data_IF_597862710412
#
_entry.id   IF_597862710412
#
_cell.length_a   1.000
_cell.length_b   1.000
_cell.length_c   1.000
_cell.angle_alpha   90.00
_cell.angle_beta   90.00
_cell.angle_gamma   90.00
#
_symmetry.space_group_name_H-M   'P 1'
#
loop_
_entity.id
_entity.type
_entity.pdbx_description
1 polymer ?
#
# COMPACT_ATOMS: atom_id res chain seq x y z
N UNK A 1 19.99 -1.34 -1.80
CA UNK A 1 19.37 -0.87 -2.65
C UNK A 1 17.78 -1.02 -2.57
N UNK A 2 17.34 -0.13 -3.10
CA UNK A 2 16.14 0.09 -3.97
C UNK A 2 15.69 -1.28 -4.81
N UNK A 3 14.72 -2.27 -4.60
CA UNK A 3 14.16 -3.04 -5.27
C UNK A 3 13.76 -2.53 -6.69
N UNK A 4 14.19 -3.14 -7.34
CA UNK A 4 14.20 -2.41 -8.97
C UNK A 4 12.21 -2.59 -9.10
N UNK A 5 11.89 -2.01 -10.33
CA UNK A 5 10.50 -2.10 -10.37
C UNK A 5 10.32 -2.96 -10.93
N UNK A 6 9.65 -3.75 -11.12
CA UNK A 6 8.88 -5.07 -12.02
C UNK A 6 9.65 -4.95 -13.66
N UNK A 7 9.16 -3.81 -14.39
CA UNK A 7 9.36 -3.80 -15.88
C UNK A 7 11.40 -3.93 -15.79
N UNK A 8 12.36 -2.90 -15.02
CA UNK A 8 13.19 -3.65 -15.35
C UNK A 8 13.67 -4.95 -15.01
N UNK A 9 13.27 -6.02 -14.40
CA UNK A 9 13.63 -7.54 -14.27
C UNK A 9 12.78 -8.32 -15.43
N UNK A 10 12.15 -7.69 -16.39
CA UNK A 10 11.71 -8.54 -17.56
C UNK A 10 13.19 -9.26 -18.44
N UNK A 11 14.39 -8.45 -18.69
CA UNK A 11 15.14 -8.73 -19.64
C UNK A 11 15.79 -10.04 -18.24
N UNK A 12 16.43 -10.02 -17.02
CA UNK A 12 16.51 -10.82 -16.08
C UNK A 12 15.88 -11.77 -15.88
N UNK A 13 14.51 -12.25 -15.92
CA UNK A 13 14.07 -13.22 -16.19
C UNK A 13 13.74 -13.83 -17.75
N UNK A 14 14.06 -13.54 -18.93
CA UNK A 14 13.99 -14.09 -19.80
C UNK A 14 15.52 -14.46 -19.83
N UNK A 15 16.43 -13.99 -19.83
CA UNK A 15 17.68 -14.43 -19.22
C UNK A 15 17.90 -15.99 -18.70
N UNK A 16 17.31 -15.71 -17.18
CA UNK A 16 17.16 -17.38 -16.96
C UNK A 16 16.43 -18.64 -17.60
N UNK A 17 16.16 -18.29 -18.70
CA UNK A 17 15.11 -19.02 -19.54
C UNK A 17 16.52 -19.19 -20.81
N UNK A 18 17.59 -18.45 -21.00
CA UNK A 18 17.65 -18.29 -22.41
C UNK A 18 18.43 -19.60 -22.87
N UNK A 19 18.63 -20.35 -22.32
CA UNK A 19 19.02 -22.10 -22.74
C UNK A 19 17.88 -23.05 -23.27
N UNK A 20 16.72 -22.24 -23.38
CA UNK A 20 15.55 -23.08 -23.95
C UNK A 20 15.02 -24.24 -23.44
N UNK A 21 15.55 -24.41 -21.88
CA UNK A 21 15.03 -25.66 -21.17
C UNK A 21 14.29 -24.85 -19.96
N UNK A 22 13.40 -26.10 -19.59
CA UNK A 22 12.60 -25.75 -18.59
C UNK A 22 12.88 -25.45 -17.15
N UNK A 23 12.51 -24.45 -16.63
CA UNK A 23 13.47 -23.61 -15.31
C UNK A 23 12.02 -23.39 -14.36
N UNK A 24 12.36 -23.55 -12.84
CA UNK A 24 11.38 -23.08 -11.89
C UNK A 24 11.52 -21.39 -11.94
N UNK A 25 10.76 -20.86 -11.55
CA UNK A 25 10.14 -19.65 -10.86
C UNK A 25 11.56 -19.41 -9.86
N UNK A 26 12.27 -20.25 -9.11
CA UNK A 26 13.61 -19.97 -8.03
C UNK A 26 14.37 -19.22 -9.42
N UNK A 27 14.76 -20.01 -10.57
CA UNK A 27 16.14 -19.55 -11.42
C UNK A 27 15.97 -18.04 -11.90
N UNK A 28 15.01 -17.91 -12.29
CA UNK A 28 14.42 -16.16 -12.14
C UNK A 28 14.73 -15.63 -11.16
N UNK A 29 14.13 -15.64 -10.28
CA UNK A 29 14.49 -15.10 -8.79
C UNK A 29 15.90 -14.53 -8.51
N UNK A 30 17.01 -16.02 -8.83
CA UNK A 30 18.20 -15.77 -8.29
C UNK A 30 18.91 -15.23 -9.42
N UNK A 31 18.59 -15.38 -10.83
CA UNK A 31 19.36 -14.14 -12.05
C UNK A 31 18.80 -12.71 -11.51
N UNK A 32 17.82 -12.35 -11.11
CA UNK A 32 17.17 -11.07 -11.02
C UNK A 32 18.25 -10.16 -9.56
N UNK A 33 17.98 -11.56 -8.46
CA UNK A 33 18.85 -11.13 -7.49
C UNK A 33 20.43 -10.95 -7.78
N UNK A 34 20.91 -11.94 -8.40
CA UNK A 34 22.52 -11.21 -8.82
C UNK A 34 22.55 -10.21 -9.72
N UNK A 35 21.50 -9.77 -10.87
CA UNK A 35 21.88 -8.88 -11.77
C UNK A 35 21.85 -7.87 -11.11
N UNK A 36 20.66 -7.60 -9.97
CA UNK A 36 20.83 -6.21 -9.20
C UNK A 36 21.28 -6.01 -8.12
N UNK A 37 21.98 -7.16 -7.40
CA UNK A 37 22.77 -7.25 -6.08
C UNK A 37 22.01 -7.03 -5.10
N UNK A 38 20.90 -8.03 -5.10
CA UNK A 38 19.88 -7.58 -3.90
C UNK A 38 20.04 -8.46 -2.50
N UNK A 39 20.58 -8.05 -1.51
CA UNK A 39 20.47 -8.20 -0.35
C UNK A 39 19.41 -9.08 0.58
N UNK A 40 19.80 -10.07 0.96
CA UNK A 40 18.67 -11.03 2.37
C UNK A 40 17.79 -9.50 2.95
N UNK A 41 18.03 -8.77 3.44
CA UNK A 41 17.03 -7.27 3.72
C UNK A 41 16.28 -6.98 2.62
N UNK A 42 17.03 -6.79 1.51
CA UNK A 42 15.84 -6.07 0.24
C UNK A 42 15.37 -7.11 0.12
N UNK A 43 15.13 -7.93 0.27
CA UNK A 43 13.90 -9.12 -0.16
C UNK A 43 13.09 -10.15 1.20
N UNK A 44 13.65 -9.02 2.24
CA UNK A 44 12.71 -8.90 3.44
C UNK A 44 11.47 -7.67 3.52
N UNK A 45 11.54 -7.07 2.24
CA UNK A 45 10.90 -5.96 2.65
C UNK A 45 9.47 -6.08 2.02
N UNK A 46 8.11 -5.85 2.85
CA UNK A 46 7.02 -6.36 2.45
C UNK A 46 5.79 -5.56 1.37
N UNK A 47 5.47 -5.44 1.08
CA UNK A 47 4.53 -4.76 0.82
C UNK A 47 3.53 -4.43 1.81
N UNK A 48 3.18 -3.02 2.04
CA UNK A 48 1.98 -2.87 3.06
C UNK A 48 0.93 -3.51 3.86
N UNK A 49 0.65 -4.41 3.40
CA UNK A 49 -0.36 -5.32 3.48
C UNK A 49 -0.07 -6.90 4.10
N UNK A 50 1.13 -6.50 4.07
CA UNK A 50 2.13 -7.16 4.94
C UNK A 50 2.04 -8.82 4.25
N UNK A 51 1.51 -9.60 3.35
CA UNK A 51 1.33 -10.44 2.56
C UNK A 51 2.17 -11.05 1.73
N UNK A 52 3.15 -10.55 1.23
CA UNK A 52 4.27 -10.26 0.58
C UNK A 52 5.13 -9.67 0.33
N UNK A 53 6.08 -10.08 -0.04
CA UNK A 53 7.46 -9.28 -0.04
C UNK A 53 7.42 -8.70 -1.43
N UNK A 54 7.74 -6.99 -1.74
CA UNK A 54 7.81 -6.64 -2.83
C UNK A 54 8.53 -7.26 -3.96
N UNK A 55 9.96 -8.08 -3.55
CA UNK A 55 10.28 -8.60 -4.72
C UNK A 55 9.60 -9.87 -5.14
N UNK A 56 8.74 -10.32 -4.44
CA UNK A 56 8.25 -11.44 -4.68
C UNK A 56 6.45 -11.39 -5.57
N UNK A 57 6.64 -10.28 -5.26
CA UNK A 57 5.49 -9.37 -6.00
C UNK A 57 5.57 -9.00 -7.46
N UNK A 58 6.88 -8.09 -7.19
CA UNK A 58 7.25 -7.65 -8.48
C UNK A 58 7.60 -8.77 -9.64
N UNK A 59 8.56 -9.81 -9.26
CA UNK A 59 9.00 -10.99 -10.40
C UNK A 59 7.54 -11.41 -10.55
N UNK A 60 6.64 -11.68 -9.64
CA UNK A 60 5.66 -12.85 -10.14
C UNK A 60 4.44 -11.76 -11.11
N UNK A 61 4.48 -10.51 -11.01
CA UNK A 61 3.91 -9.73 -12.20
C UNK A 61 4.88 -9.57 -13.26
N UNK A 62 6.12 -9.61 -13.53
CA UNK A 62 6.84 -9.45 -14.75
C UNK A 62 6.77 -11.40 -14.97
N UNK A 63 6.66 -12.32 -14.49
CA UNK A 63 6.39 -13.51 -14.92
C UNK A 63 4.98 -13.57 -15.63
N UNK A 64 3.86 -12.67 -14.82
CA UNK A 64 2.71 -12.63 -15.61
C UNK A 64 2.45 -12.27 -16.66
N UNK A 65 3.21 -10.85 -16.93
CA UNK A 65 3.34 -10.04 -18.29
C UNK A 65 4.04 -10.80 -19.13
N UNK A 66 4.85 -11.28 -18.86
CA UNK A 66 6.08 -11.99 -20.17
C UNK A 66 5.06 -13.15 -20.96
N UNK A 67 4.34 -14.18 -19.59
CA UNK A 67 3.03 -15.02 -20.31
C UNK A 67 1.91 -14.66 -20.88
N UNK A 68 1.31 -13.47 -20.59
CA UNK A 68 0.44 -12.86 -21.02
C UNK A 68 0.99 -11.99 -22.79
N UNK A 69 2.13 -12.16 -22.77
CA UNK A 69 2.75 -11.44 -23.78
C UNK A 69 3.24 -12.56 -25.00
N UNK A 70 2.98 -13.79 -24.33
CA UNK A 70 3.39 -14.86 -25.37
C UNK A 70 5.53 -15.34 -24.83
N UNK A 71 5.75 -14.59 -24.78
CA UNK A 71 6.83 -14.32 -24.48
C UNK A 71 8.11 -15.56 -23.29
N UNK A 72 7.33 -16.00 -22.90
CA UNK A 72 7.35 -17.52 -22.34
C UNK A 72 5.85 -18.20 -21.96
N UNK A 73 6.47 -19.41 -21.52
CA UNK A 73 5.31 -20.74 -21.80
C UNK A 73 5.69 -21.19 -20.33
N UNK A 74 4.38 -22.15 -20.26
CA UNK A 74 4.68 -22.72 -18.94
C UNK A 74 3.61 -23.88 -19.12
N UNK A 75 4.72 -24.91 -19.68
CA UNK A 75 4.77 -25.95 -19.89
C UNK A 75 3.72 -27.18 -18.97
N UNK A 76 4.38 -26.81 -17.70
CA UNK A 76 3.74 -27.64 -16.63
C UNK A 76 3.92 -27.13 -15.69
N UNK A 77 3.48 -27.52 -14.31
CA UNK A 77 3.24 -26.77 -13.11
C UNK A 77 4.26 -25.87 -12.79
N UNK A 78 4.21 -24.53 -12.36
CA UNK A 78 5.55 -24.12 -11.41
C UNK A 78 6.95 -24.18 -12.62
N UNK A 79 6.85 -24.30 -13.90
CA UNK A 79 7.85 -24.03 -14.75
C UNK A 79 7.75 -23.52 -15.62
N UNK A 80 8.89 -22.81 -16.26
CA UNK A 80 8.77 -21.93 -17.80
C UNK A 80 9.96 -22.36 -18.47
N UNK A 81 9.51 -21.81 -19.71
CA UNK A 81 10.10 -21.41 -21.12
C UNK A 81 10.08 -20.56 -21.64
N UNK A 82 11.57 -19.85 -22.50
CA UNK A 82 11.29 -18.71 -23.07
C UNK A 82 10.71 -19.56 -24.82
N UNK A 83 9.69 -18.34 -25.28
CA UNK A 83 9.20 -18.79 -26.70
C UNK A 83 10.65 -18.83 -27.67
N UNK A 84 10.04 -19.35 -28.74
CA UNK A 84 11.08 -18.35 -29.82
C UNK A 84 10.94 -16.69 -29.98
N UNK A 85 9.89 -15.98 -29.57
CA UNK A 85 9.45 -14.65 -29.75
C UNK A 85 10.32 -13.88 -28.53
N UNK A 86 10.34 -14.47 -27.67
CA UNK A 86 10.99 -14.31 -26.24
C UNK A 86 12.35 -14.31 -26.68
N UNK A 87 12.90 -14.83 -27.47
CA UNK A 87 14.19 -15.27 -27.45
C UNK A 87 14.43 -13.91 -28.58
N UNK A 88 13.96 -13.78 -29.29
CA UNK A 88 14.17 -12.57 -30.40
C UNK A 88 14.03 -11.45 -29.59
N UNK A 89 12.99 -11.15 -28.83
CA UNK A 89 12.85 -9.69 -28.05
C UNK A 89 14.41 -9.73 -27.16
N UNK A 90 14.65 -10.48 -25.95
CA UNK A 90 15.68 -10.74 -25.74
C UNK A 90 17.56 -10.33 -26.65
N UNK A 91 17.51 -10.68 -27.92
CA UNK A 91 18.26 -11.12 -29.03
C UNK A 91 18.48 -9.60 -29.36
N UNK A 92 17.41 -8.56 -29.69
CA UNK A 92 17.53 -7.42 -30.10
C UNK A 92 18.16 -6.33 -29.13
N UNK A 93 18.03 -7.08 -27.85
CA UNK A 93 18.51 -5.80 -27.04
C UNK A 93 18.05 -4.50 -26.87
N UNK A 94 16.48 -4.33 -27.17
CA UNK A 94 15.62 -3.70 -27.30
C UNK A 94 14.73 -3.82 -25.42
N UNK A 95 14.83 -2.60 -25.09
CA UNK A 95 13.96 -2.01 -23.69
C UNK A 95 12.82 -2.83 -23.07
N UNK A 96 12.58 -4.00 -22.96
CA UNK A 96 11.69 -4.62 -23.05
C UNK A 96 10.53 -3.44 -21.92
N UNK A 97 9.44 -2.64 -22.08
CA UNK A 97 8.32 -1.86 -21.86
C UNK A 97 7.01 -2.23 -21.91
N UNK A 98 6.36 -2.03 -21.01
CA UNK A 98 5.14 -2.59 -21.22
C UNK A 98 4.71 -2.04 -22.93
N UNK A 99 4.82 -1.02 -23.18
CA UNK A 99 4.33 -0.47 -24.94
C UNK A 99 4.94 -1.40 -25.55
N UNK A 100 6.31 -2.05 -25.43
CA UNK A 100 6.55 -3.80 -26.23
C UNK A 100 5.70 -4.49 -25.85
N UNK A 101 5.42 -4.98 -24.95
CA UNK A 101 4.13 -5.96 -24.74
C UNK A 101 3.28 -6.07 -25.12
N UNK A 102 2.30 -4.48 -25.54
CA UNK A 102 1.36 -3.82 -26.31
C UNK A 102 1.60 -4.42 -27.29
N UNK A 103 2.30 -4.76 -28.12
CA UNK A 103 2.33 -5.33 -29.99
C UNK A 103 2.23 -6.54 -29.84
N UNK A 104 2.04 -7.29 -28.38
CA UNK A 104 1.21 -8.15 -28.71
C UNK A 104 -0.36 -8.28 -28.38
N UNK A 105 -1.12 -9.22 -29.00
CA UNK A 105 -2.65 -8.72 -29.00
C UNK A 105 -2.98 -9.61 -27.65
N UNK A 106 -2.70 -10.84 -27.17
CA UNK A 106 -2.96 -11.81 -25.69
C UNK A 106 -2.73 -10.77 -24.74
N UNK A 107 -1.82 -9.63 -24.45
CA UNK A 107 -1.16 -8.55 -23.49
C UNK A 107 -1.79 -7.78 -23.52
N UNK A 108 -2.20 -7.38 -24.78
CA UNK A 108 -3.46 -6.13 -25.14
C UNK A 108 -4.54 -6.07 -24.24
N UNK A 109 -5.04 -7.34 -24.90
CA UNK A 109 -6.58 -8.00 -24.17
C UNK A 109 -6.74 -8.10 -22.66
N UNK A 110 -5.22 -9.00 -22.03
CA UNK A 110 -5.04 -8.55 -20.33
C UNK A 110 -5.34 -7.50 -20.14
N UNK A 111 -4.52 -6.49 -20.94
CA UNK A 111 -3.68 -5.34 -20.10
C UNK A 111 -4.78 -4.52 -19.98
N UNK A 112 -6.17 -4.32 -21.06
CA UNK A 112 -6.88 -2.97 -21.09
C UNK A 112 -8.35 -3.87 -20.58
N UNK A 113 -7.97 -4.96 -20.04
CA UNK A 113 -9.37 -5.85 -19.91
C UNK A 113 -10.45 -6.61 -21.20
N UNK A 114 -11.37 -7.44 -21.02
CA UNK A 114 -12.26 -7.51 -21.76
C UNK A 114 -13.25 -6.52 -21.89
N UNK A 115 -13.26 -5.86 -23.34
CA UNK A 115 -14.76 -4.94 -22.76
C UNK A 115 -16.17 -5.97 -22.28
N UNK A 116 -16.65 -5.14 -21.34
CA UNK A 116 -17.71 -6.11 -21.27
C UNK A 116 -18.68 -5.19 -21.73
N UNK A 117 -20.08 -6.27 -21.71
CA UNK A 117 -20.78 -5.97 -22.78
C UNK A 117 -21.86 -4.84 -21.74
N UNK A 118 -21.72 -4.80 -20.97
CA UNK A 118 -22.50 -4.05 -19.48
C UNK A 118 -21.68 -2.97 -18.61
N UNK A 119 -21.78 -2.05 -18.84
CA UNK A 119 -21.46 -0.86 -18.19
C UNK A 119 -21.58 0.12 -18.96
N UNK A 120 -22.40 0.89 -18.81
CA UNK A 120 -23.20 2.07 -19.22
C UNK A 120 -22.34 2.63 -17.67
N UNK A 121 -21.32 4.24 -18.32
CA UNK A 121 -20.54 5.05 -17.33
C UNK A 121 -20.29 4.40 -16.04
N UNK A 122 -18.70 3.71 -16.43
CA UNK A 122 -17.52 3.78 -15.43
C UNK A 122 -16.56 4.68 -16.10
N UNK A 123 -16.07 5.86 -16.13
CA UNK A 123 -14.78 6.45 -16.61
C UNK A 123 -13.83 5.15 -16.58
N UNK A 124 -13.08 4.81 -17.38
CA UNK A 124 -11.88 3.95 -17.42
C UNK A 124 -10.58 4.84 -17.41
N UNK A 125 -10.42 5.23 -15.72
CA UNK A 125 -9.75 5.72 -15.20
C UNK A 125 -8.18 4.71 -15.97
N UNK A 126 -7.55 5.52 -16.87
CA UNK A 126 -6.66 5.54 -17.84
C UNK A 126 -5.85 4.53 -16.75
N UNK A 127 -5.11 3.54 -16.62
CA UNK A 127 -4.41 3.19 -16.37
C UNK A 127 -3.03 3.66 -17.02
N UNK A 128 -2.31 4.33 -16.28
CA UNK A 128 -0.94 4.99 -16.29
C UNK A 128 -0.10 4.30 -17.52
N UNK A 129 -0.59 3.94 -18.90
CA UNK A 129 0.37 2.89 -19.51
C UNK A 129 1.89 2.78 -19.06
N UNK A 130 2.35 3.85 -18.29
CA UNK A 130 3.58 4.08 -17.64
C UNK A 130 3.74 3.72 -16.70
N UNK A 131 2.68 3.17 -15.53
CA UNK A 131 3.03 2.90 -14.20
C UNK A 131 3.63 1.59 -14.01
N UNK A 132 4.99 1.94 -13.01
CA UNK A 132 6.10 1.09 -13.07
C UNK A 132 5.88 0.36 -11.84
N UNK A 133 4.50 0.51 -10.94
CA UNK A 133 4.09 -0.17 -10.49
C UNK A 133 3.41 -1.27 -10.33
N UNK A 134 3.27 -1.79 -9.75
CA UNK A 134 2.24 -3.21 -9.55
C UNK A 134 0.84 -2.92 -9.41
N UNK A 135 -0.22 -4.15 -9.56
CA UNK A 135 -1.55 -3.29 -9.12
C UNK A 135 -1.56 -3.42 -7.75
N UNK A 136 -0.60 -4.13 -6.73
CA UNK A 136 -0.77 -3.80 -5.63
C UNK A 136 -0.40 -2.96 -4.77
N UNK A 137 1.19 -2.68 -5.65
CA UNK A 137 1.70 -1.43 -5.47
C UNK A 137 0.91 -0.02 -5.23
N UNK A 138 -0.10 0.20 -6.60
CA UNK A 138 -0.81 0.70 -6.62
C UNK A 138 -1.93 0.99 -5.81
N UNK A 139 -2.95 -0.03 -5.77
CA UNK A 139 -3.76 -0.17 -4.45
C UNK A 139 -3.48 0.05 -3.26
N UNK A 140 -2.02 -0.14 -2.75
CA UNK A 140 -1.59 0.60 -1.35
C UNK A 140 -1.85 1.71 -1.34
N UNK A 141 -0.92 2.35 -2.48
CA UNK A 141 -0.94 3.73 -2.68
C UNK A 141 -2.16 4.59 -2.45
N UNK A 142 -3.39 4.16 -3.32
CA UNK A 142 -4.34 4.42 -2.79
C UNK A 142 -5.23 4.66 -1.72
N UNK A 143 -4.55 3.93 -1.35
CA UNK A 143 -5.12 3.13 0.06
C UNK A 143 -4.67 4.44 1.16
N UNK A 144 -3.51 4.54 0.74
CA UNK A 144 -3.06 5.18 1.37
C UNK A 144 -3.31 6.77 1.38
N UNK A 145 -3.59 7.38 -0.13
CA UNK A 145 -3.95 8.34 -0.50
C UNK A 145 -4.92 8.86 0.06
N UNK A 146 -6.07 7.45 0.11
CA UNK A 146 -7.32 7.79 0.83
C UNK A 146 -7.52 8.00 2.70
N UNK A 147 -6.74 7.16 2.76
CA UNK A 147 -6.69 7.57 4.55
C UNK A 147 -6.06 8.97 4.76
N UNK A 148 -5.08 8.68 4.37
CA UNK A 148 -4.48 10.83 4.79
C UNK A 148 -5.86 12.03 4.23
N UNK A 149 -6.90 11.28 2.88
CA UNK A 149 -7.67 12.58 2.50
C UNK A 149 -8.71 12.77 3.68
N UNK A 150 -9.22 10.91 4.54
CA UNK A 150 -9.90 10.76 5.22
C UNK A 150 -9.53 11.25 6.60
N UNK A 151 -8.32 11.66 7.37
CA UNK A 151 -7.65 11.78 7.92
C UNK A 151 -7.71 13.72 8.36
N UNK A 152 -7.24 14.03 7.20
CA UNK A 152 -7.35 15.73 6.96
C UNK A 152 -8.59 15.81 7.13
N UNK A 153 -9.69 15.31 6.30
CA UNK A 153 -11.63 15.82 6.90
C UNK A 153 -12.12 15.72 8.21
N UNK A 154 -11.26 14.70 8.77
CA UNK A 154 -11.59 14.34 10.13
C UNK A 154 -10.91 15.29 11.22
N UNK A 155 -9.80 16.12 10.99
CA UNK A 155 -9.45 16.62 11.41
C UNK A 155 -9.97 18.01 11.47
N UNK A 156 -10.52 18.28 10.48
CA UNK A 156 -10.79 19.98 9.46
C UNK A 156 -12.15 20.04 10.26
N UNK A 157 -13.44 18.56 10.15
CA UNK A 157 -14.45 18.58 11.28
C UNK A 157 -14.11 18.52 12.61
N UNK A 158 -13.04 17.71 13.09
CA UNK A 158 -13.04 18.54 14.50
C UNK A 158 -12.82 20.02 14.95
N UNK A 159 -11.75 20.28 14.39
CA UNK A 159 -11.14 21.43 14.19
C UNK A 159 -12.79 22.76 13.99
N UNK A 160 -13.75 22.59 13.09
CA UNK A 160 -14.70 23.34 12.62
C UNK A 160 -15.66 23.56 13.98
N UNK A 161 -15.84 22.35 14.85
CA UNK A 161 -17.05 22.31 15.56
C UNK A 161 -16.56 22.87 17.33
N UNK A 162 -17.55 23.12 17.84
CA UNK A 162 -17.24 24.03 19.12
C UNK A 162 -16.11 23.06 19.84
N UNK A 163 -15.56 23.58 21.04
CA UNK A 163 -14.57 22.76 22.17
C UNK A 163 -15.47 21.52 23.02
N UNK A 164 -16.57 22.34 23.29
CA UNK A 164 -17.20 21.51 24.27
C UNK A 164 -17.40 19.76 23.30
N UNK A 165 -17.76 20.46 21.95
CA UNK A 165 -17.87 18.93 21.10
C UNK A 165 -16.82 18.12 21.04
N UNK A 166 -15.35 18.98 21.26
CA UNK A 166 -13.96 17.95 21.19
C UNK A 166 -14.11 17.43 22.71
N UNK A 167 -14.27 17.67 23.87
CA UNK A 167 -14.31 17.72 25.20
C UNK A 167 -14.87 16.32 25.21
N UNK A 168 -16.52 16.28 24.34
CA UNK A 168 -17.40 14.99 24.74
C UNK A 168 -16.22 14.63 23.53
N UNK A 169 -16.33 14.25 22.47
CA UNK A 169 -15.50 13.73 21.87
C UNK A 169 -14.14 12.19 22.32
N UNK A 170 -13.64 13.71 23.13
CA UNK A 170 -12.32 13.05 23.43
C UNK A 170 -12.82 11.40 24.41
N UNK A 171 -13.74 11.96 25.19
CA UNK A 171 -14.22 11.14 26.27
C UNK A 171 -15.12 10.24 25.97
N UNK A 172 -15.71 10.05 25.14
CA UNK A 172 -16.41 9.41 24.24
C UNK A 172 -15.36 7.91 23.64
N UNK A 173 -14.37 8.82 23.39
CA UNK A 173 -13.38 7.97 22.55
C UNK A 173 -12.52 6.84 23.37
N UNK A 174 -12.18 7.76 24.77
CA UNK A 174 -11.88 6.65 25.90
C UNK A 174 -12.66 5.61 26.51
N UNK A 175 -13.74 5.87 26.79
CA UNK A 175 -15.01 4.96 26.86
C UNK A 175 -15.01 3.87 25.77
N UNK A 176 -14.89 4.48 24.29
CA UNK A 176 -14.88 3.54 23.11
C UNK A 176 -14.08 2.48 23.13
N UNK A 177 -12.69 3.03 23.80
CA UNK A 177 -11.35 2.20 24.02
C UNK A 177 -11.37 1.31 24.87
N UNK A 178 -12.20 1.31 25.97
CA UNK A 178 -12.52 0.03 27.23
C UNK A 178 -11.84 0.94 28.00
N UNK A 179 -11.20 1.87 28.62
CA UNK A 179 -10.67 2.69 29.32
C UNK A 179 -11.78 2.73 30.68
N UNK A 180 -13.00 2.62 30.87
CA UNK A 180 -13.95 2.59 31.59
C UNK A 180 -15.30 3.41 31.22
N UNK A 181 -16.36 4.13 31.86
CA UNK A 181 -17.56 5.08 31.45
C UNK A 181 -17.04 6.17 31.79
N UNK A 182 -17.19 6.82 30.75
CA UNK A 182 -17.06 8.33 30.61
C UNK A 182 -17.99 9.34 30.77
N UNK A 183 -17.90 10.35 31.53
CA UNK A 183 -18.90 11.51 31.81
C UNK A 183 -18.09 12.70 31.57
N UNK A 184 -18.53 14.12 31.25
CA UNK A 184 -18.59 15.26 30.34
C UNK A 184 -18.95 15.76 31.48
N UNK A 185 -17.81 16.97 32.03
CA UNK A 185 -18.08 17.74 33.27
C UNK A 185 -18.64 19.03 32.73
N UNK A 186 -19.34 20.20 33.43
CA UNK A 186 -19.45 21.36 33.15
C UNK A 186 -18.60 22.24 33.00
N UNK A 187 -18.38 22.68 32.22
CA UNK A 187 -16.76 24.16 32.20
C UNK A 187 -16.78 25.01 33.19
N UNK A 188 -17.76 25.47 33.94
CA UNK A 188 -17.68 26.35 35.44
C UNK A 188 -16.93 26.20 36.14
N UNK A 189 -16.56 25.50 36.87
CA UNK A 189 -15.81 24.66 38.81
C UNK A 189 -15.28 23.69 38.46
N UNK A 190 -14.58 23.74 37.69
CA UNK A 190 -13.94 22.11 37.79
C UNK A 190 -12.31 22.26 37.39
N UNK A 191 -11.91 23.52 37.76
CA UNK A 191 -9.97 23.76 37.27
C UNK A 191 -9.79 23.13 36.16
N UNK A 192 -10.72 23.46 35.06
CA UNK A 192 -9.93 22.78 33.71
C UNK A 192 -10.29 21.32 33.07
N UNK A 193 -11.08 20.53 33.87
CA UNK A 193 -11.29 19.17 33.69
C UNK A 193 -12.42 19.44 33.14
N UNK A 194 -12.22 18.78 31.76
CA UNK A 194 -13.26 18.13 30.72
C UNK A 194 -14.12 17.47 30.51
N UNK A 195 -13.49 16.09 31.80
CA UNK A 195 -14.45 14.93 31.77
C UNK A 195 -13.49 14.04 32.66
N UNK A 196 -14.33 13.18 33.23
CA UNK A 196 -14.17 11.70 34.05
C UNK A 196 -14.01 10.58 33.47
N UNK A 197 -13.40 9.42 33.62
CA UNK A 197 -13.44 8.26 33.68
C UNK A 197 -13.62 6.80 34.32
N UNK A 198 -14.59 6.62 34.38
CA UNK A 198 -14.91 5.91 35.75
C UNK A 198 -14.19 4.45 35.49
N UNK A 199 -12.72 3.74 35.89
CA UNK A 199 -12.70 2.53 35.77
C UNK A 199 -13.71 1.24 36.35
N UNK A 200 -14.09 1.41 37.40
CA UNK A 200 -14.60 0.62 38.33
C UNK A 200 -16.15 1.15 38.68
N UNK A 201 -16.75 0.19 39.18
CA UNK A 201 -18.41 0.47 39.24
C UNK A 201 -18.87 1.17 40.42
N UNK A 202 -17.63 0.84 41.36
CA UNK A 202 -18.15 2.10 42.61
C UNK A 202 -17.40 3.36 42.16
N UNK A 203 -16.31 3.91 41.17
CA UNK A 203 -16.20 4.95 41.11
C UNK A 203 -14.88 5.00 41.85
N UNK A 204 -13.68 4.28 42.42
CA UNK A 204 -13.00 4.89 43.19
C UNK A 204 -11.76 5.20 42.05
N UNK A 205 -11.76 4.44 41.36
CA UNK A 205 -10.34 4.61 39.98
C UNK A 205 -11.13 5.21 38.98
N UNK A 206 -10.79 6.59 38.95
CA UNK A 206 -11.43 8.13 38.08
C UNK A 206 -9.82 8.58 37.40
N UNK A 207 -9.93 8.50 36.30
CA UNK A 207 -9.06 8.95 35.13
C UNK A 207 -9.25 10.84 34.84
N UNK A 208 -8.75 11.59 35.18
CA UNK A 208 -9.02 12.50 35.26
C UNK A 208 -9.02 12.97 33.47
N UNK A 209 -9.47 13.79 32.71
CA UNK A 209 -9.52 14.68 31.18
C UNK A 209 -9.55 15.47 31.38
N UNK A 210 -8.08 16.43 30.46
CA UNK A 210 -8.09 17.18 30.44
C UNK A 210 -8.12 17.85 28.72
N UNK A 211 -8.73 17.97 27.80
CA UNK A 211 -8.74 18.18 26.11
C UNK A 211 -8.10 19.70 26.10
N UNK A 212 -6.93 19.88 25.33
CA UNK A 212 -6.55 20.68 24.41
C UNK A 212 -7.17 20.62 23.66
N UNK A 213 -7.64 21.30 22.51
CA UNK A 213 -7.68 21.54 20.94
C UNK A 213 -6.24 22.68 20.39
N UNK A 214 -5.49 21.99 20.12
CA UNK A 214 -4.67 23.34 19.42
C UNK A 214 -4.81 23.32 17.96
N UNK A 215 -4.54 24.41 17.14
CA UNK A 215 -4.29 24.74 15.75
C UNK A 215 -3.42 23.30 15.39
N UNK A 216 -3.57 22.75 14.29
CA UNK A 216 -2.53 22.01 13.71
C UNK A 216 -0.91 22.61 13.00
N UNK A 217 -1.22 23.51 13.20
CA UNK A 217 0.29 24.25 13.03
C UNK A 217 1.38 24.74 14.28
N UNK A 218 0.44 24.49 15.24
CA UNK A 218 0.72 24.80 16.30
C UNK A 218 1.67 23.22 17.43
N UNK A 219 2.93 23.69 17.96
CA UNK A 219 3.25 22.49 18.24
C UNK A 219 3.63 22.55 19.57
N UNK A 220 2.86 21.93 20.71
CA UNK A 220 3.08 21.35 21.87
C UNK A 220 3.97 21.30 22.54
N UNK A 221 4.45 22.08 23.27
CA UNK A 221 5.72 22.19 23.98
C UNK A 221 5.89 22.03 25.35
N UNK A 222 6.82 21.58 26.26
CA UNK A 222 7.04 21.34 27.56
C UNK A 222 6.65 22.22 28.44
N UNK A 223 6.09 23.11 28.24
CA UNK A 223 5.54 24.53 29.48
C UNK A 223 3.75 23.82 29.23
N UNK A 224 3.09 23.25 28.20
CA UNK A 224 2.09 23.03 27.82
C UNK A 224 1.52 21.91 28.42
N UNK A 225 2.65 20.26 28.32
CA UNK A 225 2.47 19.43 28.86
C UNK A 225 2.75 19.57 30.54
N UNK A 226 3.65 20.39 31.75
CA UNK A 226 4.00 20.28 32.90
C UNK A 226 2.64 21.52 33.16
N UNK A 227 1.79 21.99 32.90
CA UNK A 227 0.65 23.30 33.26
C UNK A 227 -0.43 21.87 34.05
N UNK A 228 -0.03 20.37 33.25
CA UNK A 228 -1.55 19.15 33.74
C UNK A 228 -0.82 18.53 34.92
N UNK A 229 0.20 19.05 35.30
CA UNK A 229 1.07 17.64 36.68
C UNK A 229 0.63 18.40 37.76
#
# INVERSE_FOLDING_TARGET
>A
MPIPQYLKMYPSFLKSLSDGAEHPLSDAKQQAIADFGLTEEDLKEMLDRGRQSVFNNRIGWCRTYLKKAGLIESPSRARFIITEEGKKVLESGEEITNELLMRYPSFREFFNGKPSENTDHAEAETREEDSEETPEEAMDRLQKKMNQLLQDELLQKIHSNTPAFFERMVVELMEKMGYGWGKVTQSSRDEGIDGLIYQDKLGFDVIYVQAKRYDPEKKVGRPELQAFG
#
